data_IF_562780708604
#
_entry.id   IF_562780708604
#
_cell.length_a   1.000
_cell.length_b   1.000
_cell.length_c   1.000
_cell.angle_alpha   90.00
_cell.angle_beta   90.00
_cell.angle_gamma   90.00
#
_symmetry.space_group_name_H-M   'P 1'
#
loop_
_entity.id
_entity.type
_entity.pdbx_description
1 polymer ?
#
# COMPACT_ATOMS: atom_id res chain seq x y z
N UNK A 1 35.12 34.50 -17.86
CA UNK A 1 34.70 33.23 -18.98
C UNK A 1 34.33 32.18 -17.70
N UNK A 2 35.40 31.58 -16.70
CA UNK A 2 35.19 30.65 -15.89
C UNK A 2 33.76 30.97 -14.27
N UNK A 3 33.93 31.78 -14.09
CA UNK A 3 32.72 32.66 -13.27
C UNK A 3 31.41 32.66 -13.80
N UNK A 4 31.19 32.58 -15.45
CA UNK A 4 30.16 32.27 -15.95
C UNK A 4 29.46 31.09 -15.95
N UNK A 5 30.53 29.94 -16.34
CA UNK A 5 30.41 28.71 -16.01
C UNK A 5 29.92 28.45 -14.93
N UNK A 6 30.67 28.63 -14.03
CA UNK A 6 30.14 28.24 -12.42
C UNK A 6 28.57 28.88 -12.33
N UNK A 7 28.45 30.22 -12.35
CA UNK A 7 27.09 30.44 -12.03
C UNK A 7 25.83 29.98 -12.56
N UNK A 8 26.28 29.35 -14.17
CA UNK A 8 25.30 28.69 -14.91
C UNK A 8 25.30 27.07 -14.40
N UNK A 9 26.22 26.38 -14.20
CA UNK A 9 26.03 25.03 -13.25
C UNK A 9 25.58 25.40 -12.14
N UNK A 10 25.35 26.38 -11.38
CA UNK A 10 24.97 26.43 -10.03
C UNK A 10 23.30 26.62 -10.16
N UNK A 11 23.27 27.52 -10.72
CA UNK A 11 21.56 27.95 -10.77
C UNK A 11 21.00 26.77 -12.04
N UNK A 12 21.43 25.72 -13.02
CA UNK A 12 20.99 24.49 -13.75
C UNK A 12 20.93 23.56 -12.54
N UNK A 13 21.66 23.11 -11.48
CA UNK A 13 22.25 22.07 -10.55
C UNK A 13 20.51 22.77 -9.35
N UNK A 14 20.36 23.40 -8.85
CA UNK A 14 19.61 24.12 -8.14
C UNK A 14 17.70 23.65 -9.00
N UNK A 15 17.96 24.10 -10.32
CA UNK A 15 16.56 24.17 -10.79
C UNK A 15 16.31 22.38 -10.91
N UNK A 16 17.53 21.81 -11.43
CA UNK A 16 17.42 20.03 -11.36
C UNK A 16 17.15 19.83 -10.00
N UNK A 17 17.80 19.90 -9.26
CA UNK A 17 17.40 19.74 -7.59
C UNK A 17 15.78 19.65 -7.41
N UNK A 18 15.38 20.87 -7.36
CA UNK A 18 14.08 20.91 -7.04
C UNK A 18 13.11 20.30 -7.27
N UNK A 19 13.02 20.00 -8.90
CA UNK A 19 12.33 19.33 -9.90
C UNK A 19 12.33 18.23 -9.26
N UNK A 20 13.42 17.41 -9.44
CA UNK A 20 13.93 16.13 -8.84
C UNK A 20 13.25 15.75 -7.11
N UNK A 21 13.27 16.66 -6.57
CA UNK A 21 12.93 16.80 -4.99
C UNK A 21 11.38 16.98 -4.84
N UNK A 22 10.79 17.57 -5.87
CA UNK A 22 9.42 17.76 -5.86
C UNK A 22 8.82 15.86 -6.76
N UNK A 23 9.82 15.58 -7.48
CA UNK A 23 9.16 13.88 -8.22
C UNK A 23 9.17 13.25 -7.17
N UNK A 24 10.47 13.38 -5.90
CA UNK A 24 10.65 12.07 -4.86
C UNK A 24 9.29 12.27 -4.26
N UNK A 25 8.99 13.49 -4.07
CA UNK A 25 8.51 13.11 -2.73
C UNK A 25 6.82 12.72 -3.13
N UNK A 26 6.30 12.35 -4.61
CA UNK A 26 5.34 12.02 -4.86
C UNK A 26 5.06 10.72 -4.87
N UNK A 27 6.73 9.96 -5.04
CA UNK A 27 7.10 8.24 -5.34
C UNK A 27 7.16 8.05 -3.58
N UNK A 28 7.38 8.72 -2.79
CA UNK A 28 7.67 8.60 -1.26
C UNK A 28 6.43 8.78 -0.45
N UNK A 29 5.29 9.87 -0.98
CA UNK A 29 3.98 9.75 -0.26
C UNK A 29 3.35 8.16 -0.75
N UNK A 30 3.02 7.94 -1.69
CA UNK A 30 2.78 6.71 -2.29
C UNK A 30 3.59 5.34 -2.18
N UNK A 31 4.72 5.54 -1.44
CA UNK A 31 4.93 4.54 -1.03
C UNK A 31 4.86 4.16 0.40
N UNK A 32 4.66 5.32 1.33
CA UNK A 32 3.99 5.25 2.69
C UNK A 32 2.20 4.97 2.51
N UNK A 33 1.58 5.01 1.34
CA UNK A 33 -0.03 5.47 1.74
C UNK A 33 0.28 3.80 1.26
N UNK A 34 0.98 2.92 0.51
CA UNK A 34 0.74 1.73 -0.05
C UNK A 34 0.91 0.80 0.99
N UNK A 35 2.06 1.25 1.63
CA UNK A 35 2.51 0.61 2.88
C UNK A 35 1.49 0.90 4.04
N UNK A 36 1.09 1.69 4.35
CA UNK A 36 -0.72 1.97 5.42
C UNK A 36 -1.35 1.10 5.00
N UNK A 37 -1.63 0.65 3.36
CA UNK A 37 -2.98 0.41 3.35
C UNK A 37 -2.55 -0.94 3.35
N UNK A 38 -1.32 -2.14 2.97
CA UNK A 38 -1.08 -3.46 3.23
C UNK A 38 -0.94 -3.45 4.93
N UNK A 39 -0.81 -2.68 5.84
CA UNK A 39 -1.11 -3.11 7.11
C UNK A 39 -2.86 -2.36 7.88
N UNK A 40 -3.25 -1.76 6.79
CA UNK A 40 -4.85 -1.25 7.69
C UNK A 40 -5.63 -2.63 7.16
N UNK A 41 -5.63 -3.18 6.07
CA UNK A 41 -6.34 -4.51 5.05
C UNK A 41 -5.84 -5.94 5.92
N UNK A 42 -5.12 -6.27 7.22
CA UNK A 42 -5.26 -7.42 7.96
C UNK A 42 -5.99 -6.83 9.70
N UNK A 43 -7.25 -7.64 9.46
CA UNK A 43 -8.18 -7.94 10.27
C UNK A 43 -6.55 -8.60 11.88
N UNK A 44 -6.92 -8.09 12.89
CA UNK A 44 -5.75 -8.37 14.53
C UNK A 44 -6.12 -9.67 14.26
N UNK A 45 -6.84 -10.63 13.94
CA UNK A 45 -6.37 -12.14 14.39
C UNK A 45 -6.10 -12.88 13.18
N UNK A 46 -5.28 -11.65 11.69
CA UNK A 46 -4.47 -12.37 10.56
C UNK A 46 -2.82 -12.30 11.30
N UNK A 47 -2.50 -11.75 12.34
CA UNK A 47 -1.01 -11.27 13.01
C UNK A 47 -0.77 -11.93 13.86
N UNK A 48 -0.02 -12.29 13.88
CA UNK A 48 1.44 -13.28 15.28
C UNK A 48 1.20 -11.76 16.16
N UNK A 49 2.40 -12.62 17.18
CA UNK A 49 1.98 -11.62 18.41
C UNK A 49 3.47 -11.01 17.97
N UNK A 50 4.41 -11.00 16.96
CA UNK A 50 5.01 -10.05 16.57
C UNK A 50 4.45 -9.09 15.25
N UNK A 51 3.46 -9.33 14.90
CA UNK A 51 2.59 -8.41 13.40
C UNK A 51 3.13 -8.13 12.61
N UNK A 52 3.39 -9.77 12.13
CA UNK A 52 3.20 -10.34 10.91
C UNK A 52 2.21 -11.15 10.34
N UNK A 53 2.04 -11.12 9.24
CA UNK A 53 0.35 -12.23 8.50
C UNK A 53 0.84 -13.25 8.89
N UNK A 54 -0.32 -14.06 9.61
CA UNK A 54 -0.41 -15.50 9.89
C UNK A 54 -0.38 -15.85 8.61
N UNK A 55 0.28 -16.98 8.00
CA UNK A 55 -0.21 -17.89 6.38
C UNK A 55 -0.04 -19.26 6.98
N UNK A 56 -1.53 -19.54 7.88
CA UNK A 56 -2.09 -20.35 8.04
C UNK A 56 -2.55 -21.10 6.93
N UNK A 57 -2.60 -22.23 6.82
CA UNK A 57 -3.60 -23.33 5.35
C UNK A 57 -4.34 -22.84 5.47
N UNK A 58 -5.45 -22.07 4.47
CA UNK A 58 -6.47 -22.35 3.76
C UNK A 58 -7.77 -23.00 3.78
N UNK A 59 -8.39 -23.18 5.10
CA UNK A 59 -9.24 -24.40 5.22
C UNK A 59 -10.52 -24.22 4.16
N UNK A 60 -10.13 -25.16 3.15
CA UNK A 60 -11.40 -24.99 2.18
C UNK A 60 -12.21 -25.53 2.44
N UNK A 61 -13.57 -25.76 3.77
CA UNK A 61 -14.41 -26.39 3.67
C UNK A 61 -15.81 -26.08 2.58
N UNK A 62 -15.23 -27.66 1.92
CA UNK A 62 -16.93 -28.28 0.91
C UNK A 62 -17.80 -28.53 1.85
N UNK A 63 -18.99 -28.31 1.64
CA UNK A 63 -20.32 -28.33 2.19
C UNK A 63 -20.39 -30.49 1.08
N UNK A 64 -21.09 -30.91 2.42
CA UNK A 64 -20.70 -32.78 2.01
C UNK A 64 -22.34 -32.54 0.79
N UNK A 65 -23.23 -31.30 0.96
CA UNK A 65 -24.37 -31.69 -0.11
C UNK A 65 -24.37 -29.89 -0.33
N UNK A 66 -24.78 -29.92 -1.27
CA UNK A 66 -25.72 -28.68 -1.78
C UNK A 66 -26.67 -28.30 -1.16
N UNK A 67 -27.45 -28.76 -0.71
CA UNK A 67 -28.78 -28.80 0.71
C UNK A 67 -27.64 -28.49 2.10
N UNK A 68 -27.10 -28.33 2.13
CA UNK A 68 -25.89 -28.03 3.46
C UNK A 68 -25.69 -26.21 3.73
N UNK A 69 -26.10 -25.68 2.60
CA UNK A 69 -25.61 -24.10 2.17
C UNK A 69 -26.89 -23.69 3.45
N UNK A 70 -26.63 -22.82 4.17
CA UNK A 70 -27.58 -22.34 4.78
C UNK A 70 -27.95 -20.89 4.29
N UNK A 71 -29.32 -21.03 3.81
CA UNK A 71 -30.23 -19.83 3.20
C UNK A 71 -29.77 -18.28 3.78
N UNK A 72 -29.25 -17.87 2.93
CA UNK A 72 -29.01 -16.53 3.80
C UNK A 72 -30.44 -15.91 4.46
N UNK A 73 -30.49 -15.91 5.70
CA UNK A 73 -31.75 -15.15 6.48
C UNK A 73 -31.52 -13.65 6.04
N UNK A 74 -30.86 -12.99 5.08
CA UNK A 74 -30.82 -11.26 5.16
C UNK A 74 -31.49 -10.75 3.45
N UNK A 75 -32.76 -11.45 3.56
CA UNK A 75 -33.46 -10.67 2.72
C UNK A 75 -35.22 -10.37 2.97
N UNK A 76 -34.90 -9.68 4.29
CA UNK A 76 -35.95 -8.64 5.33
C UNK A 76 -35.42 -7.32 4.53
N UNK A 77 -35.80 -6.77 3.71
CA UNK A 77 -35.73 -4.95 3.74
C UNK A 77 -36.77 -4.95 2.31
N UNK A 78 -38.44 -5.17 2.51
CA UNK A 78 -39.29 -4.34 1.66
C UNK A 78 -39.88 -2.89 2.31
#
# INVERSE_FOLDING_TARGET
>A
MLIALVVLVTIGAFFIGITTAWLAKGYVEDYIENAAYAKSVTHPEMLDEDGNIMHDELLYVRPASPWDIPEDEDDDEE
#
